data_IF_035177818213
#
_entry.id   IF_035177818213
#
_cell.length_a   1.000
_cell.length_b   1.000
_cell.length_c   1.000
_cell.angle_alpha   90.00
_cell.angle_beta   90.00
_cell.angle_gamma   90.00
#
_symmetry.space_group_name_H-M   'P 1'
#
loop_
_entity.id
_entity.type
_entity.pdbx_description
1 polymer ?
#
# COMPACT_ATOMS: atom_id res chain seq x y z
N UNK A 1 8.92 -27.35 3.59
CA UNK A 1 9.15 -26.03 3.13
C UNK A 1 7.70 -25.22 3.25
N UNK A 2 7.20 -24.46 3.88
CA UNK A 2 5.58 -23.80 3.56
C UNK A 2 5.81 -22.62 2.90
N UNK A 3 4.96 -23.04 1.60
CA UNK A 3 4.84 -22.06 1.00
C UNK A 3 4.48 -20.96 0.87
N UNK A 4 4.03 -20.50 2.19
CA UNK A 4 2.86 -19.45 2.18
C UNK A 4 2.77 -19.45 3.98
N UNK A 5 2.74 -18.24 4.43
CA UNK A 5 2.55 -17.83 6.26
C UNK A 5 1.00 -18.16 6.29
N UNK A 6 0.35 -18.36 5.49
CA UNK A 6 -1.11 -18.83 5.55
C UNK A 6 -1.40 -19.98 6.00
N UNK A 7 0.03 -20.95 5.89
CA UNK A 7 -0.46 -22.43 6.54
C UNK A 7 0.01 -22.68 7.97
N UNK A 8 0.52 -21.62 8.90
CA UNK A 8 0.45 -21.38 10.10
C UNK A 8 -0.80 -20.97 10.75
N UNK A 9 -1.44 -21.73 11.29
CA UNK A 9 -2.53 -21.20 11.77
C UNK A 9 -1.96 -21.45 13.59
N UNK A 10 -2.33 -20.29 14.64
CA UNK A 10 -2.15 -20.09 15.88
C UNK A 10 -2.82 -20.38 16.76
N UNK A 11 -4.29 -20.01 16.13
CA UNK A 11 -5.76 -20.31 16.69
C UNK A 11 -6.40 -20.23 15.65
N UNK A 12 -7.64 -21.45 16.01
CA UNK A 12 -8.94 -21.75 15.65
C UNK A 12 -10.18 -21.77 16.25
N UNK A 13 -10.79 -20.32 16.05
CA UNK A 13 -11.97 -20.18 16.87
C UNK A 13 -13.54 -20.35 15.70
N UNK A 14 -13.91 -21.48 15.35
CA UNK A 14 -14.93 -22.01 14.55
C UNK A 14 -14.68 -21.25 13.46
N UNK A 15 -15.35 -20.38 12.56
CA UNK A 15 -15.22 -20.01 11.10
C UNK A 15 -14.01 -18.83 11.19
N UNK A 16 -13.20 -18.42 12.56
CA UNK A 16 -11.76 -17.85 12.41
C UNK A 16 -10.93 -18.22 12.57
N UNK A 17 -9.79 -17.93 11.30
CA UNK A 17 -9.18 -18.62 11.68
C UNK A 17 -7.51 -17.69 11.76
N UNK A 18 -7.07 -17.15 12.87
CA UNK A 18 -5.78 -16.45 13.18
C UNK A 18 -4.35 -16.88 12.41
N UNK A 19 -4.18 -16.82 11.73
CA UNK A 19 -2.83 -16.95 10.55
C UNK A 19 -1.84 -16.04 11.13
N UNK A 20 -0.85 -16.81 10.96
CA UNK A 20 0.36 -16.02 11.06
C UNK A 20 0.33 -14.54 10.02
N UNK A 21 -0.33 -14.42 9.03
CA UNK A 21 -0.61 -13.19 8.28
C UNK A 21 -1.03 -12.49 9.02
N UNK A 22 -2.04 -12.61 9.73
CA UNK A 22 -2.74 -11.81 10.44
C UNK A 22 -1.99 -10.97 11.15
N UNK A 23 -1.41 -11.68 12.32
CA UNK A 23 -0.64 -11.61 13.59
C UNK A 23 0.37 -10.67 13.31
N UNK A 24 1.00 -10.72 12.42
CA UNK A 24 2.39 -9.94 11.36
C UNK A 24 1.81 -9.01 10.90
N UNK A 25 0.50 -8.61 10.43
CA UNK A 25 0.21 -7.97 9.78
C UNK A 25 -0.47 -7.17 10.82
N UNK A 26 -0.94 -7.09 11.84
CA UNK A 26 -1.37 -5.92 12.96
C UNK A 26 -0.38 -5.53 13.66
N UNK A 27 0.68 -6.33 13.99
CA UNK A 27 2.15 -5.86 14.96
C UNK A 27 2.63 -4.98 13.76
N UNK A 28 2.88 -5.21 12.56
CA UNK A 28 3.62 -4.52 11.54
C UNK A 28 2.83 -2.74 11.71
N UNK A 29 1.59 -2.82 11.13
CA UNK A 29 0.47 -1.64 11.59
C UNK A 29 0.49 -0.96 12.92
N UNK A 30 0.45 -1.45 13.98
CA UNK A 30 0.99 -1.37 15.54
C UNK A 30 2.27 -0.53 15.33
N UNK A 31 3.33 -0.98 15.17
CA UNK A 31 4.76 -0.77 15.17
C UNK A 31 4.54 0.83 14.02
N UNK A 32 4.23 0.43 13.06
CA UNK A 32 4.18 2.10 12.14
C UNK A 32 3.44 3.18 12.72
N UNK A 33 1.80 2.63 13.28
CA UNK A 33 1.72 3.73 13.92
C UNK A 33 1.97 4.04 15.34
N UNK A 34 2.28 3.21 15.74
CA UNK A 34 3.24 3.84 17.32
C UNK A 34 3.94 4.99 16.91
N UNK A 35 5.17 4.10 16.04
CA UNK A 35 6.47 4.70 16.23
C UNK A 35 5.79 6.24 14.66
N UNK A 36 5.23 6.34 14.06
CA UNK A 36 4.44 7.71 13.24
C UNK A 36 4.49 8.58 14.64
N UNK A 37 3.67 7.70 15.49
CA UNK A 37 2.67 9.02 16.63
C UNK A 37 3.85 9.22 17.24
N UNK A 38 4.50 8.68 17.73
CA UNK A 38 6.19 8.89 18.44
C UNK A 38 7.05 10.00 17.94
N UNK A 39 7.22 9.91 17.02
CA UNK A 39 8.00 10.81 16.17
C UNK A 39 7.19 11.85 15.90
N UNK A 40 6.14 12.15 15.85
CA UNK A 40 5.36 13.08 15.25
C UNK A 40 5.12 13.85 16.67
N UNK A 41 4.71 13.09 17.41
CA UNK A 41 4.51 13.94 18.89
C UNK A 41 5.54 14.66 19.18
N UNK A 42 6.56 14.50 18.73
CA UNK A 42 7.78 16.04 18.91
C UNK A 42 8.26 16.80 17.57
N UNK A 43 7.83 16.51 16.96
CA UNK A 43 7.80 17.49 15.89
C UNK A 43 8.15 18.90 16.20
N UNK A 44 9.51 19.27 15.87
CA UNK A 44 10.29 21.01 16.27
C UNK A 44 10.28 21.74 15.06
N UNK A 45 9.96 22.54 15.14
CA UNK A 45 9.66 24.12 14.20
C UNK A 45 11.17 24.94 13.67
N UNK A 46 11.99 24.60 14.70
CA UNK A 46 13.27 25.21 15.38
C UNK A 46 14.01 24.29 13.96
N UNK A 47 15.54 24.86 14.12
CA UNK A 47 17.11 24.29 13.30
C UNK A 47 17.03 23.05 14.03
N UNK A 48 17.35 22.83 15.62
CA UNK A 48 17.46 21.88 16.30
C UNK A 48 16.77 20.20 15.30
N UNK A 49 16.40 20.17 14.62
CA UNK A 49 15.56 18.76 14.09
C UNK A 49 16.43 17.77 14.46
N UNK A 50 15.63 16.70 15.29
CA UNK A 50 15.56 14.90 15.44
C UNK A 50 16.04 14.73 14.41
N UNK A 51 16.86 13.87 14.42
CA UNK A 51 17.53 12.73 12.93
C UNK A 51 16.29 11.73 12.81
N UNK A 52 15.85 11.37 13.68
CA UNK A 52 14.52 10.67 13.54
C UNK A 52 13.37 11.33 12.36
N UNK A 53 13.11 13.13 12.53
CA UNK A 53 12.14 13.87 12.15
C UNK A 53 12.94 14.36 10.50
N UNK A 54 14.38 14.49 10.34
CA UNK A 54 15.19 14.41 8.98
C UNK A 54 14.78 13.27 8.17
N UNK A 55 14.94 12.35 8.82
CA UNK A 55 14.46 10.78 7.84
C UNK A 55 13.06 10.78 7.42
N UNK A 56 12.27 10.67 8.21
CA UNK A 56 10.73 10.89 7.74
C UNK A 56 10.39 12.29 7.12
N UNK A 57 11.13 13.13 7.34
CA UNK A 57 10.93 14.52 5.80
C UNK A 57 11.28 13.78 4.25
N UNK A 58 12.36 13.26 4.28
CA UNK A 58 13.19 12.70 3.17
C UNK A 58 12.11 11.66 2.67
N UNK A 59 11.95 10.75 3.35
CA UNK A 59 10.95 9.61 2.92
C UNK A 59 9.71 10.32 2.19
N UNK A 60 8.86 11.11 3.10
CA UNK A 60 7.88 12.49 2.87
C UNK A 60 8.21 12.35 1.14
N UNK A 61 9.29 13.70 1.75
CA UNK A 61 9.35 14.49 0.13
C UNK A 61 9.86 13.66 -1.38
N UNK A 62 10.64 12.77 -0.44
CA UNK A 62 10.77 11.86 -1.81
C UNK A 62 9.19 11.31 -2.49
N UNK A 63 8.65 10.27 -1.72
CA UNK A 63 7.32 10.24 -2.17
C UNK A 63 6.31 11.29 -2.66
N UNK A 64 6.63 12.26 -2.42
CA UNK A 64 5.29 14.10 -2.97
C UNK A 64 6.43 13.91 -4.38
N UNK A 65 7.45 13.90 -4.29
CA UNK A 65 8.27 14.22 -5.61
C UNK A 65 8.25 12.96 -6.96
N UNK A 66 8.18 11.74 -6.15
CA UNK A 66 7.50 10.74 -7.37
C UNK A 66 6.22 10.91 -7.58
N UNK A 67 5.50 11.29 -6.88
CA UNK A 67 3.88 11.37 -6.80
C UNK A 67 3.90 12.47 -8.35
N UNK A 68 4.63 13.74 -7.98
CA UNK A 68 4.78 14.86 -8.93
C UNK A 68 5.13 14.42 -10.08
N UNK A 69 5.95 13.75 -10.11
CA UNK A 69 7.00 13.25 -11.49
C UNK A 69 5.79 12.15 -12.44
N UNK A 70 4.90 12.06 -11.76
CA UNK A 70 3.62 11.18 -12.69
C UNK A 70 2.75 11.87 -13.32
N UNK A 71 2.68 13.40 -12.85
CA UNK A 71 1.86 14.35 -13.63
C UNK A 71 0.84 14.46 -12.32
N UNK A 72 0.81 14.42 -11.58
CA UNK A 72 -0.83 14.23 -10.50
C UNK A 72 -0.13 15.65 -10.06
N UNK A 73 -1.46 16.48 -10.87
CA UNK A 73 -1.57 18.19 -10.16
C UNK A 73 -1.50 18.23 -8.32
N UNK A 74 -2.20 17.41 -7.93
CA UNK A 74 -1.97 17.94 -6.37
C UNK A 74 -1.25 16.56 -5.60
N UNK A 75 -0.37 16.50 -5.52
CA UNK A 75 0.55 14.97 -4.78
C UNK A 75 -0.12 14.71 -3.87
N UNK A 76 -0.40 16.04 -2.71
CA UNK A 76 -0.51 15.83 -0.98
C UNK A 76 -1.65 15.43 -1.01
N UNK A 77 -2.47 15.28 -2.19
CA UNK A 77 -4.13 14.76 -1.80
C UNK A 77 -3.89 12.76 -1.78
N UNK A 78 -3.19 12.46 -2.40
CA UNK A 78 -2.59 10.93 -3.01
C UNK A 78 -1.19 10.35 -1.57
N UNK A 79 -0.53 11.35 -1.15
CA UNK A 79 0.33 11.28 -0.23
C UNK A 79 0.30 10.18 0.84
N UNK A 80 -0.91 9.90 1.50
CA UNK A 80 -1.65 9.90 2.66
C UNK A 80 -1.85 8.10 2.03
N UNK A 81 -2.45 8.24 1.12
CA UNK A 81 -2.66 6.73 0.86
C UNK A 81 -1.52 5.65 0.41
N UNK A 82 -0.84 6.39 -0.76
CA UNK A 82 0.29 6.47 -1.17
C UNK A 82 1.18 5.76 -0.33
N UNK A 83 1.61 6.98 0.52
CA UNK A 83 2.49 6.89 1.47
C UNK A 83 2.34 5.77 2.49
N UNK A 84 0.85 5.37 2.98
CA UNK A 84 0.87 4.56 4.12
C UNK A 84 1.22 3.01 3.62
N UNK A 85 0.78 3.31 2.11
CA UNK A 85 0.80 1.89 1.07
C UNK A 85 2.26 1.84 0.94
N UNK A 86 3.21 2.39 0.28
CA UNK A 86 4.77 2.42 0.48
C UNK A 86 5.21 1.88 1.90
N UNK A 87 4.92 2.45 3.25
CA UNK A 87 5.45 2.48 4.34
C UNK A 87 5.57 1.08 4.41
N UNK A 88 3.99 0.48 4.57
CA UNK A 88 3.80 -1.04 4.97
C UNK A 88 4.23 -1.99 3.99
N UNK A 89 4.39 -1.85 2.98
CA UNK A 89 5.31 -2.56 2.20
C UNK A 89 6.62 -2.79 2.82
N UNK A 90 7.70 -1.66 2.55
CA UNK A 90 8.88 -1.41 2.84
C UNK A 90 9.03 -1.78 3.92
N UNK A 91 8.57 -1.53 5.21
CA UNK A 91 8.00 -2.07 6.35
C UNK A 91 8.13 -3.99 5.90
N UNK A 92 7.19 -4.33 6.20
CA UNK A 92 7.15 -5.75 5.61
C UNK A 92 8.64 -6.02 5.11
N UNK A 93 8.78 -5.56 4.14
CA UNK A 93 10.35 -5.90 3.46
C UNK A 93 11.70 -5.83 4.16
N UNK A 94 11.40 -5.02 4.76
CA UNK A 94 12.46 -4.59 6.07
C UNK A 94 12.83 -5.94 7.06
N UNK A 95 11.68 -6.45 7.20
CA UNK A 95 11.29 -6.98 8.64
C UNK A 95 11.88 -8.75 7.83
N UNK A 96 12.00 -9.19 6.88
CA UNK A 96 12.26 -10.35 6.28
C UNK A 96 13.55 -10.31 6.55
N UNK A 97 14.61 -9.58 6.82
CA UNK A 97 15.78 -9.75 7.30
C UNK A 97 16.08 -10.23 8.69
N UNK A 98 15.11 -10.55 9.25
CA UNK A 98 15.35 -11.40 10.24
C UNK A 98 14.53 -12.40 10.49
N UNK A 99 15.43 -13.85 10.13
CA UNK A 99 15.45 -15.43 10.37
C UNK A 99 13.87 -15.63 11.32
N UNK A 100 13.16 -16.18 10.45
CA UNK A 100 11.58 -17.15 10.94
C UNK A 100 11.07 -15.99 10.83
N UNK A 101 10.84 -14.82 10.15
CA UNK A 101 9.69 -13.52 10.06
C UNK A 101 9.04 -14.02 8.50
N UNK A 102 8.02 -14.72 8.57
CA UNK A 102 6.99 -14.97 7.31
C UNK A 102 6.56 -13.21 7.15
N UNK A 103 7.12 -12.83 5.99
CA UNK A 103 6.15 -11.30 5.36
C UNK A 103 4.95 -11.36 5.15
N UNK A 104 3.92 -10.63 5.52
CA UNK A 104 2.30 -10.90 5.43
C UNK A 104 2.37 -10.73 3.20
N UNK A 105 2.69 -9.73 2.81
CA UNK A 105 2.92 -9.51 1.73
C UNK A 105 3.48 -10.65 0.47
N UNK A 106 4.25 -11.83 1.22
CA UNK A 106 4.20 -13.08 1.21
C UNK A 106 3.08 -13.96 0.88
N UNK A 107 1.79 -13.49 1.45
CA UNK A 107 0.86 -14.02 1.14
C UNK A 107 0.31 -13.71 0.10
N UNK A 108 -0.63 -14.80 -1.04
CA UNK A 108 -1.47 -13.83 -1.75
C UNK A 108 -3.15 -13.55 -1.31
N UNK A 109 -3.28 -14.01 -0.21
CA UNK A 109 -4.74 -13.01 -0.01
C UNK A 109 -4.02 -11.40 0.56
N UNK A 110 -3.51 -11.53 1.23
CA UNK A 110 -2.81 -10.20 1.21
C UNK A 110 -2.29 -9.38 0.26
N UNK A 111 -1.86 -9.74 -0.30
CA UNK A 111 -1.40 -9.00 -1.86
C UNK A 111 -2.90 -8.62 -2.56
N UNK A 112 -3.50 -9.76 -2.69
CA UNK A 112 -4.88 -9.60 -3.49
C UNK A 112 -5.71 -7.93 -2.50
N UNK A 113 -5.87 -8.15 -1.01
CA UNK A 113 -6.27 -7.32 -0.47
C UNK A 113 -5.59 -5.86 -0.74
N UNK A 114 -4.45 -5.79 -0.65
CA UNK A 114 -4.34 -4.27 -1.07
C UNK A 114 -4.37 -4.04 -2.19
N UNK A 115 -4.38 -5.01 -3.31
CA UNK A 115 -4.56 -4.86 -4.52
C UNK A 115 -5.85 -4.21 -5.18
N UNK A 116 -6.88 -4.85 -4.14
CA UNK A 116 -8.20 -4.87 -4.30
C UNK A 116 -8.53 -3.04 -4.08
N UNK A 117 -7.88 -2.84 -2.46
CA UNK A 117 -7.72 -1.45 -1.83
C UNK A 117 -7.35 -0.28 -2.91
N UNK A 118 -6.44 -0.73 -3.61
CA UNK A 118 -5.59 0.08 -4.66
C UNK A 118 -6.77 0.10 -5.60
N UNK A 119 -7.46 -0.77 -6.05
CA UNK A 119 -8.51 -0.86 -7.84
C UNK A 119 -10.11 0.41 -6.89
N UNK A 120 -9.96 0.03 -5.70
CA UNK A 120 -11.19 1.44 -5.43
C UNK A 120 -10.89 2.70 -4.58
N UNK A 121 -9.52 2.99 -4.52
CA UNK A 121 -8.80 4.16 -4.31
C UNK A 121 -8.38 4.87 -5.54
N UNK A 122 -7.99 4.05 -6.67
CA UNK A 122 -8.14 4.85 -8.01
C UNK A 122 -9.62 5.58 -8.54
N UNK A 123 -10.60 5.27 -8.77
CA UNK A 123 -11.78 5.69 -8.71
C UNK A 123 -12.18 6.63 -7.86
N UNK A 124 -11.72 6.40 -6.18
CA UNK A 124 -12.40 7.70 -5.35
C UNK A 124 -11.50 8.87 -5.64
N UNK A 125 -10.00 9.04 -5.85
CA UNK A 125 -9.31 9.98 -5.55
C UNK A 125 -9.69 10.42 -7.44
N UNK A 126 -9.83 9.97 -7.98
CA UNK A 126 -9.93 10.38 -9.64
C UNK A 126 -11.64 10.94 -9.47
N UNK A 127 -12.34 11.11 -9.07
CA UNK A 127 -13.86 11.35 -8.51
C UNK A 127 -13.36 12.91 -7.46
N UNK A 128 -12.36 12.86 -6.43
CA UNK A 128 -12.05 13.84 -5.49
C UNK A 128 -11.02 14.72 -6.23
N UNK A 129 -10.41 14.99 -7.48
CA UNK A 129 -9.58 15.96 -7.92
C UNK A 129 -10.44 15.77 -9.03
N UNK A 130 -10.88 15.35 -10.11
CA UNK A 130 -11.36 16.15 -11.45
C UNK A 130 -13.05 16.58 -11.28
N UNK A 131 -14.17 15.79 -10.27
CA UNK A 131 -15.16 15.70 -10.32
C UNK A 131 -15.58 14.41 -10.56
N UNK A 132 -16.89 14.17 -10.65
CA UNK A 132 -17.90 12.66 -11.01
C UNK A 132 -18.03 12.81 -12.35
N UNK A 133 -18.75 14.02 -12.77
CA UNK A 133 -18.67 14.21 -14.35
C UNK A 133 -17.48 14.07 -15.03
N UNK A 134 -16.28 15.07 -14.78
CA UNK A 134 -15.18 15.03 -15.56
C UNK A 134 -14.38 13.40 -15.64
N UNK A 135 -14.41 12.68 -14.83
CA UNK A 135 -14.36 11.64 -14.01
C UNK A 135 -14.84 10.39 -15.35
N UNK A 136 -16.45 10.33 -15.02
CA UNK A 136 -17.44 9.68 -15.79
C UNK A 136 -17.03 9.60 -17.65
N UNK A 137 -16.90 11.39 -17.99
CA UNK A 137 -16.87 11.34 -19.11
C UNK A 137 -15.44 11.15 -19.76
N UNK A 138 -14.34 11.31 -18.99
CA UNK A 138 -12.94 10.62 -19.43
C UNK A 138 -12.91 9.34 -19.71
N UNK A 139 -13.46 8.20 -18.98
CA UNK A 139 -13.99 7.20 -18.87
C UNK A 139 -14.41 6.92 -20.11
N UNK A 140 -15.53 7.40 -20.74
CA UNK A 140 -16.75 7.82 -22.00
C UNK A 140 -15.76 7.87 -23.21
N UNK A 141 -15.20 8.48 -23.17
CA UNK A 141 -14.33 9.31 -24.25
C UNK A 141 -13.57 8.07 -24.91
N UNK A 142 -13.45 8.25 -26.21
CA UNK A 142 -13.76 9.22 -27.28
C UNK A 142 -15.13 8.71 -27.38
N UNK A 143 -15.39 7.25 -27.22
CA UNK A 143 -16.44 5.98 -27.62
C UNK A 143 -16.99 5.94 -26.13
N UNK A 144 -18.24 5.31 -26.57
CA UNK A 144 -19.03 4.61 -25.50
C UNK A 144 -18.57 3.03 -25.22
N UNK A 145 -17.48 2.58 -26.16
CA UNK A 145 -17.09 0.94 -26.54
C UNK A 145 -16.00 0.91 -25.65
N UNK A 146 -15.35 2.43 -25.55
CA UNK A 146 -13.50 2.38 -24.67
C UNK A 146 -14.38 2.10 -23.22
N UNK A 147 -15.57 2.20 -22.38
CA UNK A 147 -15.99 2.01 -21.28
C UNK A 147 -15.13 0.69 -20.84
N UNK A 148 -15.95 -0.53 -21.51
CA UNK A 148 -15.97 -2.03 -21.17
C UNK A 148 -13.85 -2.03 -20.49
N UNK A 149 -13.60 -1.70 -22.12
CA UNK A 149 -11.95 -1.76 -22.24
C UNK A 149 -11.01 -1.35 -20.99
N UNK A 150 -11.75 0.08 -20.69
CA UNK A 150 -10.87 1.25 -19.67
C UNK A 150 -11.04 -0.38 -18.43
N UNK A 151 -12.57 -0.33 -17.98
CA UNK A 151 -13.08 -1.20 -16.70
C UNK A 151 -11.89 -2.83 -16.85
N UNK A 152 -11.66 -3.22 -17.83
CA UNK A 152 -10.53 -4.69 -18.41
C UNK A 152 -9.05 -4.05 -17.70
N UNK A 153 -8.94 -2.60 -18.56
CA UNK A 153 -7.85 -2.22 -18.23
C UNK A 153 -7.57 -2.06 -16.68
N UNK A 154 -7.94 -1.75 -16.32
CA UNK A 154 -8.16 -1.39 -14.49
C UNK A 154 -7.51 -2.30 -14.14
N UNK A 155 -8.60 -3.62 -14.29
CA UNK A 155 -9.09 -4.58 -13.47
C UNK A 155 -7.26 -5.46 -13.99
N UNK A 156 -6.92 -5.32 -15.16
CA UNK A 156 -6.05 -6.08 -15.18
C UNK A 156 -4.50 -5.60 -15.05
N UNK A 157 -4.33 -4.11 -14.30
CA UNK A 157 -3.44 -3.37 -13.91
C UNK A 157 -3.27 -3.76 -12.20
N UNK A 158 -4.66 -3.96 -11.54
CA UNK A 158 -4.57 -4.41 -10.58
C UNK A 158 -4.16 -5.70 -9.94
N UNK A 159 -4.66 -6.77 -10.92
CA UNK A 159 -3.90 -8.22 -11.02
C UNK A 159 -2.58 -8.23 -11.08
N UNK A 160 -2.15 -7.31 -12.03
CA UNK A 160 -0.84 -7.19 -12.58
C UNK A 160 0.23 -6.79 -11.22
N UNK A 161 -0.35 -5.93 -10.49
CA UNK A 161 0.26 -5.66 -8.81
C UNK A 161 0.10 -6.51 -7.97
N UNK A 162 -1.03 -6.97 -7.46
CA UNK A 162 -0.88 -8.30 -7.22
C UNK A 162 -0.05 -9.63 -7.34
N UNK A 163 -0.30 -9.58 -8.65
CA UNK A 163 0.75 -10.91 -8.85
C UNK A 163 2.21 -10.30 -9.25
N UNK A 164 2.75 -9.21 -9.23
CA UNK A 164 3.98 -8.46 -8.75
C UNK A 164 4.66 -8.47 -7.93
N UNK A 165 3.70 -7.99 -6.39
CA UNK A 165 4.17 -7.85 -5.32
C UNK A 165 4.46 -9.25 -4.32
N UNK A 166 3.59 -10.28 -4.99
CA UNK A 166 3.15 -11.68 -4.67
C UNK A 166 4.57 -12.37 -5.51
N UNK A 167 5.15 -12.21 -6.32
CA UNK A 167 6.03 -12.48 -7.26
C UNK A 167 7.64 -12.39 -6.93
N UNK A 168 7.80 -11.08 -6.41
CA UNK A 168 8.75 -10.50 -5.74
C UNK A 168 9.24 -11.01 -4.52
N UNK A 169 8.16 -10.88 -3.41
CA UNK A 169 8.32 -11.69 -2.09
C UNK A 169 8.78 -13.05 -2.22
N UNK A 170 8.39 -14.27 -3.08
CA UNK A 170 7.73 -15.51 -2.93
C UNK A 170 9.25 -15.71 -3.74
N UNK A 171 9.79 -14.76 -5.12
CA UNK A 171 11.34 -14.87 -5.55
C UNK A 171 12.24 -14.19 -4.46
N UNK A 172 12.20 -14.11 -3.61
CA UNK A 172 13.19 -13.02 -2.05
C UNK A 172 13.37 -14.33 -0.87
N UNK A 173 12.32 -14.99 -0.94
CA UNK A 173 12.70 -16.12 0.55
C UNK A 173 13.07 -17.59 -0.31
#
# INVERSE_FOLDING_TARGET
MHLSPDALVFWQFGFVKLNATIVYSWGLMFVLTFGSWLVTRRLSKGLDRSRWQNLLEIIVTGIVDQIAEVGLLKPRLYLGFIGTLFLFVASANLVTIIPGYEPPTGSLSTTTALAICVFFAVPIFGIADSGLTAYLQAYVKPTLIMLPFNIVSELSRTLALAARLFGNMMSGT
#
